data_IF_798159662230
#
_entry.id   IF_798159662230
#
_cell.length_a   1.000
_cell.length_b   1.000
_cell.length_c   1.000
_cell.angle_alpha   90.00
_cell.angle_beta   90.00
_cell.angle_gamma   90.00
#
_symmetry.space_group_name_H-M   'P 1'
#
loop_
_entity.id
_entity.type
_entity.pdbx_description
1 polymer ?
#
# COMPACT_ATOMS: atom_id res chain seq x y z
N UNK A 1 -31.02 -15.47 9.33
CA UNK A 1 -30.52 -14.26 8.57
C UNK A 1 -30.00 -14.79 6.93
N UNK A 2 -30.12 -13.59 6.00
CA UNK A 2 -29.20 -13.97 4.75
C UNK A 2 -27.92 -13.59 4.90
N UNK A 3 -26.93 -14.40 4.89
CA UNK A 3 -25.13 -14.01 5.33
C UNK A 3 -24.85 -13.85 3.69
N UNK A 4 -25.01 -12.92 3.65
CA UNK A 4 -23.82 -12.19 2.06
C UNK A 4 -22.78 -12.15 2.63
N UNK A 5 -22.10 -13.47 2.22
CA UNK A 5 -20.64 -14.09 2.58
C UNK A 5 -20.24 -12.77 1.31
N UNK A 6 -18.79 -13.62 0.86
CA UNK A 6 -18.04 -12.55 0.13
C UNK A 6 -18.42 -12.43 -1.43
N UNK A 7 -19.61 -12.07 -1.58
CA UNK A 7 -20.73 -11.56 -2.76
C UNK A 7 -19.93 -10.49 -3.59
N UNK A 8 -19.11 -10.83 -4.44
CA UNK A 8 -18.98 -9.82 -5.41
C UNK A 8 -19.84 -9.44 -6.55
N UNK A 9 -20.95 -9.77 -6.43
CA UNK A 9 -22.34 -9.32 -6.88
C UNK A 9 -23.90 -9.51 -6.48
N UNK A 10 -24.81 -8.33 -6.07
CA UNK A 10 -25.73 -9.03 -5.47
C UNK A 10 -26.69 -7.90 -7.03
N UNK A 11 -27.79 -8.92 -7.20
CA UNK A 11 -28.84 -8.68 -8.35
C UNK A 11 -30.30 -8.54 -7.34
N UNK A 12 -31.09 -7.41 -7.52
CA UNK A 12 -32.18 -7.69 -8.17
C UNK A 12 -33.09 -7.25 -9.43
N UNK A 13 -33.67 -8.01 -9.66
CA UNK A 13 -34.54 -8.00 -10.97
C UNK A 13 -33.74 -7.70 -11.94
N UNK A 14 -31.88 -8.13 -11.89
CA UNK A 14 -31.28 -7.72 -12.75
C UNK A 14 -30.27 -6.86 -12.88
N UNK A 15 -30.70 -5.90 -11.43
CA UNK A 15 -30.33 -4.56 -11.50
C UNK A 15 -29.36 -5.42 -10.20
N UNK A 16 -27.64 -4.61 -11.01
CA UNK A 16 -26.89 -5.08 -9.86
C UNK A 16 -26.90 -3.95 -8.49
N UNK A 17 -26.66 -4.57 -7.61
CA UNK A 17 -27.00 -3.43 -5.97
C UNK A 17 -25.25 -3.30 -5.85
N UNK A 18 -25.46 -1.94 -5.70
CA UNK A 18 -23.73 -1.26 -4.76
C UNK A 18 -23.74 -1.52 -3.36
N UNK A 19 -25.01 -1.29 -2.66
CA UNK A 19 -25.23 -1.71 -1.31
C UNK A 19 -25.98 -2.52 -0.88
N UNK A 20 -26.11 -3.53 0.54
CA UNK A 20 -27.25 -3.87 1.14
C UNK A 20 -27.68 -3.38 2.38
N UNK A 21 -28.17 -2.89 2.86
CA UNK A 21 -28.69 -2.70 4.40
C UNK A 21 -29.71 -3.68 5.34
N UNK A 22 -29.42 -3.90 6.35
CA UNK A 22 -29.87 -4.04 7.16
C UNK A 22 -30.26 -3.56 8.56
N UNK A 23 -31.16 -2.92 8.82
CA UNK A 23 -32.03 -1.94 9.99
C UNK A 23 -31.03 -0.64 10.03
N UNK A 24 -30.75 -0.33 8.75
CA UNK A 24 -30.54 1.12 8.29
C UNK A 24 -28.62 1.00 8.60
N UNK A 25 -28.05 -0.38 8.75
CA UNK A 25 -26.54 -0.49 8.63
C UNK A 25 -26.60 -1.06 7.67
N UNK A 26 -25.44 -0.92 6.70
CA UNK A 26 -24.73 -1.20 5.34
C UNK A 26 -24.30 -3.02 5.66
N UNK A 27 -25.33 -3.52 5.32
CA UNK A 27 -24.92 -5.58 5.67
C UNK A 27 -24.07 -5.81 4.61
N UNK A 28 -23.46 -5.11 3.16
CA UNK A 28 -23.10 -5.31 2.27
C UNK A 28 -22.87 -3.93 1.31
N UNK A 29 -21.82 -3.77 0.87
CA UNK A 29 -21.46 -2.87 -0.02
C UNK A 29 -20.49 -3.27 -1.79
N UNK A 30 -20.56 -3.19 -2.76
CA UNK A 30 -19.21 -3.20 -3.49
C UNK A 30 -18.48 -2.51 -3.30
N UNK A 31 -16.78 -3.55 -2.99
CA UNK A 31 -15.96 -2.71 -2.96
C UNK A 31 -15.29 -2.89 -4.36
N UNK A 32 -15.63 -1.46 -4.61
CA UNK A 32 -14.44 -0.63 -6.10
C UNK A 32 -12.99 -1.10 -5.91
N UNK A 33 -12.32 -1.35 -6.42
CA UNK A 33 -10.70 -1.29 -6.13
C UNK A 33 -10.31 -0.58 -7.31
N UNK A 34 -9.48 0.57 -7.51
CA UNK A 34 -8.95 0.83 -8.58
C UNK A 34 -7.48 0.39 -8.92
N UNK A 35 -6.83 0.76 -10.11
CA UNK A 35 -5.40 0.27 -10.36
C UNK A 35 -4.34 1.54 -9.46
N UNK A 36 -3.50 0.86 -8.70
CA UNK A 36 -2.42 1.52 -8.44
C UNK A 36 -2.56 1.89 -6.57
N UNK A 37 -1.67 2.48 -6.02
CA UNK A 37 -1.76 3.04 -4.03
C UNK A 37 -1.69 4.43 -4.17
N UNK A 38 -2.26 4.35 -2.90
CA UNK A 38 -2.29 5.98 -2.29
C UNK A 38 -1.22 6.23 -1.77
N UNK A 39 -0.25 7.92 -2.69
CA UNK A 39 1.08 8.26 -2.10
C UNK A 39 0.42 9.03 -1.26
N UNK A 40 1.06 9.44 -0.28
CA UNK A 40 1.20 10.66 0.58
C UNK A 40 2.38 11.26 0.72
N UNK A 41 2.92 12.52 0.49
CA UNK A 41 4.44 12.88 0.81
C UNK A 41 3.91 13.81 2.10
N UNK A 42 5.12 13.53 2.99
CA UNK A 42 5.00 14.64 4.32
C UNK A 42 6.61 15.10 4.10
N UNK A 43 6.29 16.64 4.75
CA UNK A 43 7.47 17.49 5.30
C UNK A 43 8.03 16.59 6.69
N UNK A 44 9.74 16.48 6.34
CA UNK A 44 10.07 16.04 7.76
C UNK A 44 10.59 14.29 7.58
N UNK A 45 11.89 13.80 7.64
CA UNK A 45 11.45 12.35 8.14
C UNK A 45 11.31 12.41 9.76
N UNK A 46 10.22 10.89 8.97
CA UNK A 46 9.59 10.18 10.16
C UNK A 46 9.35 8.65 9.81
N UNK A 47 10.73 8.15 9.06
CA UNK A 47 10.01 6.74 8.58
C UNK A 47 10.63 5.91 9.96
N UNK A 48 11.47 6.21 10.34
CA UNK A 48 11.80 5.41 12.08
C UNK A 48 10.66 5.90 13.16
N UNK A 49 9.64 6.38 13.04
CA UNK A 49 8.10 6.33 13.80
C UNK A 49 7.13 6.05 13.01
N UNK A 50 6.91 4.66 12.78
CA UNK A 50 5.70 4.26 12.07
C UNK A 50 3.99 4.93 12.29
N UNK A 51 4.20 5.16 14.01
CA UNK A 51 3.02 5.75 14.58
C UNK A 51 2.36 7.05 13.96
N UNK A 52 3.55 7.93 13.62
CA UNK A 52 3.56 9.23 12.85
C UNK A 52 2.20 8.87 11.66
N UNK A 53 2.46 7.67 11.10
CA UNK A 53 1.88 7.54 9.80
C UNK A 53 -0.06 7.09 9.94
N UNK A 54 -0.05 6.49 11.19
CA UNK A 54 -0.87 5.91 12.06
C UNK A 54 -2.02 6.81 12.31
N UNK A 55 -1.53 8.11 12.64
CA UNK A 55 -2.46 9.36 13.50
C UNK A 55 -2.17 10.34 12.33
N UNK A 56 -1.66 10.12 10.83
CA UNK A 56 -1.79 11.47 9.92
C UNK A 56 -2.86 10.66 8.48
N UNK A 57 -3.75 10.85 9.02
CA UNK A 57 -5.02 11.15 8.38
C UNK A 57 -4.74 12.07 7.10
N UNK A 58 -5.36 12.53 6.04
CA UNK A 58 -5.39 13.02 4.62
C UNK A 58 -5.90 13.97 4.90
N UNK A 59 -6.54 14.56 6.39
CA UNK A 59 -7.32 15.54 7.01
C UNK A 59 -6.19 16.57 8.15
N UNK A 60 -5.57 15.51 8.70
CA UNK A 60 -4.89 15.78 9.99
C UNK A 60 -3.52 16.68 9.68
N UNK A 61 -2.81 16.46 8.66
CA UNK A 61 -1.76 17.48 8.21
C UNK A 61 -1.91 18.01 7.30
N UNK A 62 -2.92 20.05 8.34
CA UNK A 62 -2.75 20.56 7.14
C UNK A 62 -2.43 21.15 5.74
N UNK A 63 -2.20 22.16 5.07
CA UNK A 63 -1.89 22.39 3.79
C UNK A 63 -1.29 21.74 3.21
N UNK A 64 -0.42 20.48 3.44
CA UNK A 64 0.44 19.54 3.27
C UNK A 64 0.73 18.31 3.40
N UNK A 65 -0.02 17.68 2.87
CA UNK A 65 0.04 15.92 2.66
C UNK A 65 -0.13 16.09 0.41
N UNK A 66 0.60 16.03 0.31
CA UNK A 66 0.41 15.81 -1.27
C UNK A 66 0.05 14.68 -1.00
N UNK A 67 -1.45 14.51 -1.07
CA UNK A 67 -1.97 12.65 -1.92
C UNK A 67 -2.38 12.46 -3.13
N UNK A 68 -1.55 12.02 -4.01
CA UNK A 68 -2.05 11.31 -5.39
C UNK A 68 -2.37 9.57 -5.66
N UNK A 69 -2.94 9.44 -6.43
CA UNK A 69 -2.78 8.10 -6.90
C UNK A 69 -1.57 7.64 -7.93
N UNK A 70 -0.48 7.03 -7.52
CA UNK A 70 0.48 6.57 -8.22
C UNK A 70 0.12 4.93 -8.69
N UNK A 71 -0.27 5.07 -10.27
CA UNK A 71 -0.97 3.91 -11.07
C UNK A 71 0.62 2.88 -12.03
N UNK A 72 1.70 3.77 -11.89
CA UNK A 72 2.71 3.18 -12.57
C UNK A 72 3.45 2.39 -11.53
N UNK A 73 4.73 1.78 -11.76
CA UNK A 73 5.91 2.00 -11.46
C UNK A 73 6.34 2.56 -9.88
N UNK A 74 5.81 2.07 -8.66
CA UNK A 74 6.10 2.41 -7.39
C UNK A 74 7.40 2.85 -7.10
N UNK A 75 7.42 3.99 -6.94
CA UNK A 75 9.28 4.30 -7.21
C UNK A 75 8.99 6.04 -6.69
N UNK A 76 10.45 6.72 -5.99
CA UNK A 76 10.90 8.18 -6.13
C UNK A 76 11.50 8.06 -7.20
N UNK A 77 11.88 9.17 -7.97
CA UNK A 77 13.17 9.55 -9.01
C UNK A 77 14.02 10.06 -7.60
N UNK A 78 14.99 9.71 -8.17
CA UNK A 78 16.48 10.06 -7.76
C UNK A 78 16.11 11.64 -8.16
N UNK A 79 16.15 12.47 -6.89
CA UNK A 79 16.61 14.09 -6.88
C UNK A 79 17.56 14.39 -6.04
N UNK A 80 18.33 14.59 -6.00
CA UNK A 80 19.34 15.80 -4.91
C UNK A 80 18.78 17.10 -5.04
N UNK A 81 17.67 17.21 -4.45
CA UNK A 81 17.17 18.25 -3.98
C UNK A 81 17.68 18.82 -2.55
N UNK A 82 17.95 17.87 -1.87
CA UNK A 82 18.63 17.81 -0.56
C UNK A 82 17.40 18.07 0.71
N UNK A 83 16.16 17.66 0.44
CA UNK A 83 14.39 17.69 1.07
C UNK A 83 14.75 16.65 1.93
N UNK A 84 14.12 17.17 3.33
CA UNK A 84 13.61 16.06 3.85
C UNK A 84 12.45 15.91 3.91
N UNK A 85 12.20 14.72 4.12
CA UNK A 85 10.74 14.03 3.48
C UNK A 85 10.34 12.54 3.70
N UNK A 86 9.32 12.68 4.04
CA UNK A 86 8.61 10.94 4.05
C UNK A 86 7.46 10.76 2.93
N UNK A 87 7.40 9.60 2.86
CA UNK A 87 6.31 9.11 1.87
C UNK A 87 5.96 7.86 2.36
N UNK A 88 4.26 7.65 2.20
CA UNK A 88 3.44 6.57 2.74
C UNK A 88 3.15 5.92 1.06
N UNK A 89 2.88 4.95 1.20
CA UNK A 89 2.08 4.11 0.09
C UNK A 89 0.84 3.15 0.77
N UNK A 90 -0.53 2.92 0.15
CA UNK A 90 -1.57 2.57 0.80
C UNK A 90 -2.63 1.62 -0.26
N UNK A 91 -2.57 0.42 0.33
CA UNK A 91 -3.25 -0.24 -0.91
C UNK A 91 -3.02 -1.64 -0.64
N UNK A 92 -3.63 -2.18 -1.62
CA UNK A 92 -3.82 -3.79 -2.04
C UNK A 92 -2.58 -4.26 -2.75
N UNK A 93 -2.52 -5.36 -2.49
CA UNK A 93 -1.97 -6.32 -3.54
C UNK A 93 -2.57 -7.53 -3.56
N UNK A 94 -2.87 -7.95 -4.93
CA UNK A 94 -3.56 -9.10 -5.56
C UNK A 94 -3.12 -9.72 -6.60
N UNK A 95 -2.56 -10.90 -5.83
CA UNK A 95 -1.55 -11.61 -6.68
C UNK A 95 -2.77 -12.17 -8.25
N UNK A 96 -1.58 -12.20 -9.17
CA UNK A 96 -2.27 -13.10 -10.35
C UNK A 96 -1.85 -14.72 -10.28
N UNK A 97 -0.88 -15.15 -9.75
CA UNK A 97 -0.69 -16.92 -9.40
C UNK A 97 -0.31 -16.58 -8.10
N UNK A 98 -1.26 -17.90 -7.82
CA UNK A 98 -0.62 -18.80 -6.69
C UNK A 98 0.40 -18.98 -6.63
N UNK A 99 1.68 -18.35 -5.36
CA UNK A 99 2.82 -18.67 -5.89
C UNK A 99 3.88 -18.19 -4.83
N UNK A 100 4.99 -18.22 -4.33
CA UNK A 100 5.61 -17.28 -3.25
C UNK A 100 6.29 -16.78 -3.95
N UNK A 101 6.18 -15.71 -3.71
CA UNK A 101 6.24 -13.97 -4.01
C UNK A 101 7.59 -13.29 -3.06
N UNK A 102 8.74 -13.10 -4.26
CA UNK A 102 10.17 -12.16 -3.08
C UNK A 102 9.62 -10.98 -3.44
N UNK A 103 9.17 -10.25 -2.56
CA UNK A 103 9.13 -8.58 -2.71
C UNK A 103 10.52 -8.07 -2.59
N UNK A 104 10.98 -6.71 -2.88
CA UNK A 104 12.24 -6.47 -2.71
C UNK A 104 11.92 -4.65 -2.83
N UNK A 105 12.22 -3.67 -1.86
CA UNK A 105 12.36 -2.49 -1.65
C UNK A 105 14.01 -2.22 -1.80
N UNK A 106 14.26 -1.46 -2.77
CA UNK A 106 15.60 -0.73 -2.93
C UNK A 106 15.21 0.70 -2.53
N UNK A 107 16.16 1.32 -1.68
CA UNK A 107 15.65 2.18 -1.00
C UNK A 107 17.26 3.16 -0.53
N UNK A 108 17.16 4.41 -0.46
CA UNK A 108 18.38 5.98 -0.21
C UNK A 108 17.32 6.67 0.33
N UNK A 109 17.49 7.32 1.73
CA UNK A 109 17.47 6.52 2.94
C UNK A 109 16.51 5.02 3.22
N UNK A 110 15.84 5.13 4.45
CA UNK A 110 15.24 4.54 5.04
C UNK A 110 13.68 3.74 4.33
N UNK A 111 13.56 2.65 4.81
CA UNK A 111 11.89 2.22 4.29
C UNK A 111 11.77 1.36 5.00
N UNK A 112 10.23 0.80 4.91
CA UNK A 112 9.51 -0.35 5.16
C UNK A 112 8.69 -0.73 4.63
N UNK A 113 8.13 -2.14 4.36
CA UNK A 113 7.06 -2.53 3.52
C UNK A 113 6.47 -3.39 4.91
N UNK A 114 5.05 -3.52 4.98
CA UNK A 114 4.12 -4.37 5.67
C UNK A 114 2.92 -4.54 4.44
N UNK A 115 3.08 -6.32 4.67
CA UNK A 115 1.68 -6.98 3.92
C UNK A 115 0.82 -7.96 5.00
N UNK A 116 -0.49 -8.05 4.49
CA UNK A 116 -1.39 -8.21 5.23
C UNK A 116 -1.97 -7.84 6.37
N UNK A 117 -2.30 -8.45 7.48
CA UNK A 117 -3.15 -7.70 8.75
C UNK A 117 -2.28 -6.42 9.34
N UNK A 118 -0.61 -6.42 9.64
CA UNK A 118 0.15 -5.58 9.69
C UNK A 118 0.05 -4.39 8.99
N UNK A 119 -0.44 -4.33 7.86
CA UNK A 119 -0.42 -3.04 7.03
C UNK A 119 -1.55 -1.95 7.59
N UNK A 120 -2.88 -2.49 7.88
CA UNK A 120 -3.78 -2.15 8.39
C UNK A 120 -3.69 -1.32 9.79
N UNK A 121 -3.38 -1.77 10.77
CA UNK A 121 -2.92 -1.81 12.15
C UNK A 121 -1.91 -2.25 12.62
N UNK A 122 -1.25 -1.66 13.89
CA UNK A 122 -0.33 -2.69 14.70
C UNK A 122 1.03 -2.46 13.91
N UNK A 123 1.23 -1.66 13.22
CA UNK A 123 2.41 -1.36 12.37
C UNK A 123 3.64 -0.76 13.25
N UNK A 124 4.55 -1.83 13.08
CA UNK A 124 6.18 -0.91 13.92
C UNK A 124 7.19 -1.33 13.10
N UNK A 125 8.20 -0.98 13.18
CA UNK A 125 9.40 -1.32 12.63
C UNK A 125 9.73 -2.67 12.56
N UNK A 126 9.70 -3.13 13.78
CA UNK A 126 9.83 -4.53 14.26
C UNK A 126 9.60 -5.72 13.82
N UNK A 127 8.10 -5.56 13.14
CA UNK A 127 7.18 -6.11 12.61
C UNK A 127 6.88 -6.21 10.53
N UNK A 128 7.67 -5.57 10.78
CA UNK A 128 7.94 -5.35 9.17
C UNK A 128 8.29 -6.21 8.47
N UNK A 129 7.42 -6.55 7.50
CA UNK A 129 8.19 -7.75 7.02
C UNK A 129 9.28 -7.13 5.30
N UNK A 130 9.55 -5.82 5.44
CA UNK A 130 11.02 -5.63 4.87
C UNK A 130 11.10 -4.14 5.93
N UNK A 131 12.59 -4.75 6.45
CA UNK A 131 12.70 -3.56 7.49
C UNK A 131 14.11 -2.94 6.61
N UNK A 132 14.22 -1.97 6.01
CA UNK A 132 15.52 -1.13 5.18
C UNK A 132 15.37 0.00 5.97
N UNK A 133 15.45 0.28 7.28
CA UNK A 133 15.03 1.74 7.90
C UNK A 133 16.81 2.28 8.45
N UNK A 134 17.17 3.33 8.90
CA UNK A 134 18.02 4.05 9.27
C UNK A 134 18.43 4.82 7.99
N UNK A 135 19.08 5.64 8.11
CA UNK A 135 19.99 6.62 6.77
C UNK A 135 20.89 5.78 6.00
N UNK A 136 21.31 5.56 5.23
CA UNK A 136 21.84 4.86 4.95
C UNK A 136 21.82 5.04 3.16
N UNK A 137 23.00 5.12 2.12
CA UNK A 137 23.10 4.97 0.65
C UNK A 137 22.20 3.68 -0.12
N UNK A 138 22.15 3.48 -1.15
CA UNK A 138 20.48 3.10 -1.95
C UNK A 138 21.34 1.39 -1.62
N UNK A 139 20.32 0.85 -0.98
CA UNK A 139 20.53 -0.99 -0.24
C UNK A 139 19.21 -1.54 -0.78
N UNK A 140 18.92 -2.48 -0.92
CA UNK A 140 18.23 -3.12 -1.53
C UNK A 140 18.06 -4.13 -0.74
N UNK A 141 16.49 -4.59 -0.13
CA UNK A 141 16.04 -5.75 0.75
C UNK A 141 14.92 -6.50 -0.21
N UNK A 142 15.11 -7.76 0.75
CA UNK A 142 13.75 -8.38 0.06
C UNK A 142 13.24 -9.18 1.55
N UNK A 143 12.20 -9.77 1.53
CA UNK A 143 11.32 -10.72 2.31
C UNK A 143 10.72 -11.69 0.62
N UNK A 144 10.35 -13.25 1.57
CA UNK A 144 9.26 -13.96 0.72
C UNK A 144 8.05 -13.92 1.55
N UNK A 145 7.08 -14.34 0.83
CA UNK A 145 5.26 -14.57 1.55
C UNK A 145 4.90 -15.37 0.26
N UNK A 146 3.91 -16.51 0.61
CA UNK A 146 3.34 -17.17 -0.29
C UNK A 146 1.51 -16.44 -0.13
N UNK A 147 1.66 -16.53 -1.15
CA UNK A 147 0.69 -15.50 -2.15
C UNK A 147 -0.98 -16.27 -2.63
N UNK A 148 -2.15 -16.17 -2.45
CA UNK A 148 -3.04 -16.20 -3.36
C UNK A 148 -3.70 -16.17 -4.45
N UNK A 149 -3.87 -16.39 -5.43
CA UNK A 149 -4.09 -15.83 -6.71
C UNK A 149 -5.66 -14.99 -6.35
N UNK A 150 -5.69 -13.89 -6.68
CA UNK A 150 -6.77 -13.23 -6.51
C UNK A 150 -7.78 -12.54 -5.29
N UNK A 151 -6.69 -12.98 -4.41
CA UNK A 151 -6.78 -12.35 -2.76
C UNK A 151 -6.56 -10.65 -2.45
N UNK A 152 -7.13 -10.48 -1.94
CA UNK A 152 -6.61 -8.91 -1.71
C UNK A 152 -5.90 -9.11 -0.31
N UNK A 153 -4.37 -8.38 -0.46
CA UNK A 153 -3.53 -8.21 0.80
C UNK A 153 -3.28 -7.00 1.00
N UNK A 154 -3.58 -6.74 2.39
CA UNK A 154 -3.17 -4.93 2.82
C UNK A 154 -1.77 -4.56 2.72
N UNK A 155 -1.29 -3.84 1.63
CA UNK A 155 -0.22 -3.15 1.67
C UNK A 155 0.24 -1.89 1.84
N UNK A 156 1.23 -1.81 3.05
CA UNK A 156 1.87 -0.56 3.34
C UNK A 156 2.81 -0.33 2.81
N UNK A 157 3.58 0.30 2.17
CA UNK A 157 4.66 1.11 2.61
C UNK A 157 5.24 2.41 2.79
N UNK A 158 6.97 2.43 3.15
CA UNK A 158 7.14 3.86 3.98
C UNK A 158 8.36 4.40 3.52
N UNK A 159 8.60 5.27 2.70
CA UNK A 159 9.91 5.95 2.94
C UNK A 159 10.43 7.19 3.21
N UNK A 160 11.30 7.07 3.68
CA UNK A 160 11.99 8.48 4.16
C UNK A 160 13.56 9.05 3.58
N UNK A 161 13.61 10.19 3.36
CA UNK A 161 14.89 11.17 2.81
C UNK A 161 15.32 11.73 4.36
N UNK A 162 16.50 12.16 4.43
CA UNK A 162 17.37 13.40 5.29
C UNK A 162 17.94 14.08 4.55
N UNK A 163 18.23 13.72 3.04
CA UNK A 163 19.05 14.19 2.36
C UNK A 163 20.31 13.68 1.64
N UNK A 164 20.13 14.53 0.61
CA UNK A 164 21.53 13.89 -0.73
C UNK A 164 20.55 13.12 -1.97
N UNK A 165 20.99 11.71 -2.40
CA UNK A 165 20.10 11.09 -3.48
C UNK A 165 18.94 10.77 -3.26
N UNK A 166 17.67 11.05 -3.11
CA UNK A 166 16.79 9.93 -2.66
C UNK A 166 16.14 9.19 -3.99
N UNK A 167 16.28 7.68 -3.64
CA UNK A 167 15.76 6.56 -4.40
C UNK A 167 14.53 5.55 -3.75
N UNK A 168 13.79 5.39 -4.02
CA UNK A 168 12.93 4.34 -3.67
C UNK A 168 12.03 3.56 -4.95
N UNK A 169 12.33 1.96 -4.93
CA UNK A 169 11.77 1.51 -6.11
C UNK A 169 10.68 0.23 -5.01
N UNK A 170 10.24 -0.41 -5.85
CA UNK A 170 9.56 -1.75 -5.32
C UNK A 170 9.28 -2.75 -6.45
N UNK A 171 9.64 -3.63 -6.11
CA UNK A 171 9.84 -4.58 -7.14
C UNK A 171 8.92 -5.99 -6.48
N UNK A 172 8.63 -6.93 -7.32
CA UNK A 172 8.84 -8.16 -6.70
C UNK A 172 8.88 -9.43 -8.03
N UNK A 173 9.13 -10.41 -7.73
CA UNK A 173 9.41 -11.79 -8.51
C UNK A 173 8.33 -13.02 -7.70
N UNK A 174 8.63 -14.31 -8.78
CA UNK A 174 8.00 -15.22 -8.39
C UNK A 174 8.58 -16.55 -9.12
N UNK A 175 8.75 -17.75 -8.91
CA UNK A 175 9.18 -19.05 -9.96
C UNK A 175 8.93 -18.88 -11.50
N UNK A 176 7.54 -17.68 -11.58
CA UNK A 176 7.06 -18.13 -12.95
C UNK A 176 7.44 -16.83 -13.59
N UNK A 177 7.82 -15.33 -12.60
CA UNK A 177 7.68 -13.82 -13.09
C UNK A 177 9.07 -13.51 -12.84
N UNK A 178 9.89 -12.79 -13.76
CA UNK A 178 11.75 -12.69 -13.31
C UNK A 178 10.97 -10.85 -12.57
N UNK A 179 11.87 -10.76 -11.92
CA UNK A 179 12.01 -9.80 -10.90
C UNK A 179 11.56 -8.59 -11.79
N UNK A 180 10.50 -7.83 -11.44
CA UNK A 180 9.60 -6.53 -12.12
C UNK A 180 8.92 -5.47 -11.46
N UNK A 181 9.17 -4.15 -11.67
CA UNK A 181 8.47 -2.77 -11.25
C UNK A 181 6.79 -2.75 -11.98
N UNK A 182 6.34 -4.18 -12.32
CA UNK A 182 5.53 -4.15 -12.79
C UNK A 182 4.56 -4.09 -11.62
N UNK A 183 3.53 -2.80 -11.84
CA UNK A 183 2.41 -2.60 -10.61
C UNK A 183 0.65 -3.33 -11.02
N UNK A 184 0.78 -4.57 -11.75
CA UNK A 184 -0.33 -5.27 -12.09
C UNK A 184 -0.35 -6.24 -10.70
N UNK A 185 -1.72 -6.06 -10.48
CA UNK A 185 -1.99 -6.60 -9.36
C UNK A 185 -2.13 -5.33 -7.84
N UNK A 186 -1.53 -4.32 -7.95
CA UNK A 186 -2.06 -3.27 -6.86
C UNK A 186 -2.95 -2.30 -7.17
N UNK A 187 -3.61 -2.09 -6.47
CA UNK A 187 -4.90 -1.91 -6.23
C UNK A 187 -5.26 -1.10 -5.00
N UNK A 188 -6.28 0.02 -5.27
CA UNK A 188 -6.49 0.54 -3.95
C UNK A 188 -8.12 0.74 -3.87
N UNK A 189 -8.46 1.06 -2.32
CA UNK A 189 -9.63 1.09 -2.25
C UNK A 189 -10.32 2.54 -2.89
N UNK A 190 -10.99 2.69 -3.30
CA UNK A 190 -11.40 4.01 -3.66
C UNK A 190 -12.45 4.69 -2.27
N UNK A 191 -12.02 5.66 -1.77
CA UNK A 191 -12.96 6.05 -0.09
C UNK A 191 -13.82 7.29 -0.93
N UNK A 192 -13.61 7.53 -1.91
CA UNK A 192 -15.01 7.99 -2.33
C UNK A 192 -16.41 7.56 -2.57
N UNK A 193 -16.25 6.04 -2.53
CA UNK A 193 -17.65 5.09 -2.57
C UNK A 193 -17.35 4.22 -1.27
N UNK A 194 -16.58 4.37 -0.47
CA UNK A 194 -16.55 3.44 0.72
C UNK A 194 -15.94 3.84 2.06
N UNK A 195 -14.90 4.83 2.01
CA UNK A 195 -14.31 5.12 3.08
C UNK A 195 -13.60 4.45 3.89
N UNK A 196 -12.14 4.98 4.19
CA UNK A 196 -11.60 4.02 4.68
C UNK A 196 -11.50 4.33 6.26
#
# INVERSE_FOLDING_TARGET
MPVFGNATDIRFNGISATKAYLNNNVAWQLTNYSAGLYKTTYAGYHNETPSFFATATLTTYGANPATSVQTTAISEPSSDDGSNFSVQWLGYFKPTTTETYTLYISSDDGSYLWIGANALSGFTTANANINNGGAHGSVEVSTTISLTAGTYYPIRMQFGEIGGGDVFTFNYSTPTISKTTNVTGLVFYNPTTNGF
#
